data_IF_037682212344
#
_entry.id   IF_037682212344
#
_cell.length_a   1.000
_cell.length_b   1.000
_cell.length_c   1.000
_cell.angle_alpha   90.00
_cell.angle_beta   90.00
_cell.angle_gamma   90.00
#
_symmetry.space_group_name_H-M   'P 1'
#
loop_
_entity.id
_entity.type
_entity.pdbx_description
1 polymer ?
#
# COMPACT_ATOMS: atom_id res chain seq x y z
N UNK A 1 -7.94 -2.56 8.71
CA UNK A 1 -8.73 -2.46 7.38
C UNK A 1 -8.67 -1.19 6.95
N UNK A 2 -8.72 -0.76 5.78
CA UNK A 2 -8.46 0.00 5.10
C UNK A 2 -9.84 0.50 5.06
N UNK A 3 -10.46 1.48 5.28
CA UNK A 3 -11.22 2.12 5.71
C UNK A 3 -11.48 3.46 5.27
N UNK A 4 -11.89 3.67 3.87
CA UNK A 4 -12.12 5.12 3.74
C UNK A 4 -12.43 5.70 1.86
N UNK A 5 -11.82 4.93 1.22
CA UNK A 5 -12.56 4.77 0.22
C UNK A 5 -13.30 4.48 -0.69
N UNK A 6 -14.42 4.86 -0.47
CA UNK A 6 -15.85 4.56 -0.72
C UNK A 6 -16.02 5.46 -1.83
N UNK A 7 -15.56 4.57 -2.90
CA UNK A 7 -15.35 5.05 -4.70
C UNK A 7 -14.49 6.15 -5.07
N UNK A 8 -13.45 6.30 -4.23
CA UNK A 8 -12.78 7.56 -4.13
C UNK A 8 -11.16 6.79 -4.26
N UNK A 9 -10.15 8.01 -4.33
CA UNK A 9 -9.03 7.65 -4.17
C UNK A 9 -8.43 8.57 -3.39
N UNK A 10 -7.38 7.80 -2.28
CA UNK A 10 -7.65 8.60 -1.24
C UNK A 10 -6.13 8.82 -0.73
N UNK A 11 -5.35 9.77 -0.68
CA UNK A 11 -4.36 9.73 -0.28
C UNK A 11 -3.41 10.33 1.24
N UNK A 12 -2.76 9.54 1.73
CA UNK A 12 -2.13 10.20 3.41
C UNK A 12 -0.40 10.07 3.53
N UNK A 13 -0.20 10.85 4.66
CA UNK A 13 1.18 11.03 4.18
C UNK A 13 1.81 9.87 5.81
N UNK A 14 2.22 8.57 5.91
CA UNK A 14 2.44 8.12 6.71
C UNK A 14 3.58 8.97 7.87
N UNK A 15 3.22 8.54 8.47
CA UNK A 15 4.13 8.69 10.27
C UNK A 15 5.75 8.27 10.31
N UNK A 16 5.64 6.87 9.99
CA UNK A 16 6.45 5.99 9.81
C UNK A 16 7.33 5.77 8.72
N UNK A 17 8.48 5.31 9.11
CA UNK A 17 9.49 5.10 8.01
C UNK A 17 8.97 3.86 7.28
N UNK A 18 8.78 3.65 6.29
CA UNK A 18 8.70 1.94 5.37
C UNK A 18 10.04 2.37 4.77
N UNK A 19 10.77 0.54 5.01
CA UNK A 19 12.14 0.50 4.33
C UNK A 19 11.85 -0.50 3.00
N UNK A 20 10.69 -0.09 2.80
CA UNK A 20 9.81 -0.60 1.15
C UNK A 20 9.06 0.13 0.46
N UNK A 21 8.81 0.03 -0.38
CA UNK A 21 7.39 0.68 -0.97
C UNK A 21 6.65 -0.86 -1.46
N UNK A 22 5.19 -0.90 -1.56
CA UNK A 22 4.40 -1.65 -1.59
C UNK A 22 3.24 -0.98 -2.84
N UNK A 23 3.21 -1.98 -4.01
CA UNK A 23 1.78 -1.88 -4.36
C UNK A 23 1.09 -3.31 -4.52
N UNK A 24 -0.25 -2.99 -4.30
CA UNK A 24 -1.08 -4.11 -3.82
C UNK A 24 -2.60 -4.01 -4.79
N UNK A 25 -2.83 -5.31 -4.67
CA UNK A 25 -4.48 -5.23 -5.21
C UNK A 25 -5.60 -6.47 -4.37
N UNK A 26 -6.35 -5.85 -4.67
CA UNK A 26 -7.19 -6.66 -3.57
C UNK A 26 -6.60 -7.53 -2.12
N UNK A 27 -6.20 -6.21 -1.53
CA UNK A 27 -5.68 -6.85 -0.51
C UNK A 27 -6.03 -7.37 0.56
N UNK A 28 -7.51 -7.53 0.81
CA UNK A 28 -8.57 -8.53 1.81
C UNK A 28 -8.91 -9.05 1.39
N UNK A 29 -8.78 -9.88 0.61
CA UNK A 29 -8.95 -10.78 -0.71
C UNK A 29 -8.11 -11.90 -0.96
N UNK A 30 -8.54 -13.16 -0.81
CA UNK A 30 -7.46 -14.54 -1.64
C UNK A 30 -7.34 -14.57 -2.90
N UNK A 31 -7.94 -13.48 -3.78
CA UNK A 31 -7.18 -13.16 -5.33
C UNK A 31 -5.90 -11.78 -4.84
N UNK A 32 -5.45 -11.39 -3.81
CA UNK A 32 -5.08 -10.34 -3.18
C UNK A 32 -3.40 -10.94 -4.10
N UNK A 33 -2.32 -9.88 -4.63
CA UNK A 33 -1.45 -9.58 -5.10
C UNK A 33 -0.33 -8.53 -4.38
N UNK A 34 0.28 -8.60 -4.15
CA UNK A 34 1.86 -7.66 -3.81
C UNK A 34 3.32 -7.41 -4.50
N UNK A 35 3.34 -6.15 -4.89
CA UNK A 35 4.88 -6.43 -5.52
C UNK A 35 5.31 -5.53 -4.07
N UNK A 36 6.47 -6.07 -3.69
CA UNK A 36 7.50 -5.54 -2.52
C UNK A 36 8.54 -5.41 -3.19
N UNK A 37 9.09 -3.68 -3.28
CA UNK A 37 10.79 -3.38 -3.43
C UNK A 37 11.25 -2.54 -2.45
N UNK A 38 12.27 -3.60 -2.09
CA UNK A 38 13.07 -2.76 -0.91
C UNK A 38 13.79 -1.53 -0.96
N UNK A 39 14.01 -0.74 -0.21
CA UNK A 39 15.01 0.41 -0.39
C UNK A 39 16.30 0.38 -0.22
N UNK A 40 17.23 0.13 -1.14
CA UNK A 40 18.82 -0.23 -0.86
C UNK A 40 19.34 1.32 -0.98
N UNK A 41 19.89 1.77 0.20
CA UNK A 41 21.01 3.24 0.16
C UNK A 41 21.71 3.29 -0.34
N UNK A 42 22.67 1.89 -0.44
CA UNK A 42 24.08 1.80 -0.74
C UNK A 42 24.06 1.32 -1.92
N UNK A 43 23.33 0.74 -2.90
CA UNK A 43 23.69 0.74 -4.79
C UNK A 43 22.46 0.88 -5.72
N UNK A 44 23.22 1.11 -6.51
CA UNK A 44 22.10 1.65 -8.10
C UNK A 44 22.27 -0.05 -8.79
N UNK A 45 22.38 -1.29 -8.36
CA UNK A 45 22.33 -2.37 -9.06
C UNK A 45 21.21 -3.07 -8.33
N UNK A 46 19.88 -2.79 -9.23
CA UNK A 46 18.89 -3.73 -9.35
C UNK A 46 18.35 -3.92 -7.18
N UNK A 47 16.97 -2.88 -7.73
CA UNK A 47 16.08 -3.35 -6.59
C UNK A 47 15.52 -4.51 -6.55
N UNK A 48 15.70 -5.51 -5.70
CA UNK A 48 15.08 -6.62 -5.15
C UNK A 48 13.80 -6.44 -5.18
N UNK A 49 13.10 -7.12 -5.97
CA UNK A 49 11.29 -7.10 -5.82
C UNK A 49 11.36 -8.33 -5.59
N UNK A 50 9.79 -8.54 -4.88
CA UNK A 50 9.16 -9.84 -4.56
C UNK A 50 7.72 -9.56 -4.51
N UNK A 51 7.36 -10.53 -5.51
CA UNK A 51 5.43 -10.55 -5.80
C UNK A 51 5.64 -11.92 -4.64
N UNK A 52 4.37 -11.37 -3.90
CA UNK A 52 3.22 -12.63 -3.02
C UNK A 52 2.18 -12.36 -3.28
N UNK A 53 1.59 -13.63 -3.43
CA UNK A 53 -0.02 -14.04 -3.52
C UNK A 53 -0.13 -14.63 -2.24
N UNK A 54 -1.58 -13.69 -2.32
CA UNK A 54 -2.26 -14.03 -0.84
C UNK A 54 -2.43 -15.62 -0.58
N UNK A 55 -3.01 -16.35 -1.42
CA UNK A 55 -3.08 -17.84 -1.20
C UNK A 55 -1.78 -18.57 -1.24
N UNK A 56 -0.74 -18.29 -1.92
CA UNK A 56 0.80 -18.80 -2.17
C UNK A 56 1.61 -18.56 -1.13
N UNK A 57 1.37 -17.00 -0.88
CA UNK A 57 2.73 -16.91 0.28
C UNK A 57 2.33 -16.44 1.45
N UNK A 58 0.87 -16.90 2.00
CA UNK A 58 0.16 -16.10 2.57
C UNK A 58 0.95 -15.73 4.20
N UNK A 59 1.72 -16.41 5.09
CA UNK A 59 2.79 -15.47 6.33
C UNK A 59 2.97 -14.00 5.51
N UNK A 60 4.23 -14.43 4.34
CA UNK A 60 4.72 -13.41 4.00
C UNK A 60 3.51 -12.29 3.92
N UNK A 61 2.53 -12.11 3.30
CA UNK A 61 1.53 -11.77 2.37
C UNK A 61 0.45 -10.88 3.49
N UNK A 62 0.47 -11.34 4.59
CA UNK A 62 -0.41 -11.41 5.96
C UNK A 62 0.65 -10.28 6.83
N UNK A 63 1.93 -10.37 7.06
CA UNK A 63 3.48 -9.59 7.67
C UNK A 63 2.96 -8.70 6.93
N UNK A 64 3.08 -8.29 5.42
CA UNK A 64 2.84 -6.96 4.90
C UNK A 64 1.95 -5.89 4.58
N UNK A 65 0.80 -6.86 4.53
CA UNK A 65 -0.64 -6.49 4.67
C UNK A 65 -1.26 -5.59 6.47
N UNK A 66 -0.44 -6.30 7.22
CA UNK A 66 -0.35 -5.37 8.72
C UNK A 66 0.67 -4.32 8.44
N UNK A 67 1.83 -4.22 7.99
CA UNK A 67 2.67 -3.05 8.12
C UNK A 67 2.09 -2.03 7.46
N UNK A 68 1.04 -2.46 6.41
CA UNK A 68 0.42 -1.29 5.10
C UNK A 68 -0.33 -1.03 6.08
N UNK A 69 -1.85 -1.57 6.26
CA UNK A 69 -2.80 -1.55 7.45
C UNK A 69 -2.32 -0.57 8.69
N UNK A 70 -1.46 -0.60 9.68
CA UNK A 70 -1.04 -0.12 10.44
C UNK A 70 -0.50 1.67 9.82
N UNK A 71 0.38 1.28 8.74
CA UNK A 71 0.41 2.81 8.46
C UNK A 71 -0.45 3.83 7.92
N UNK A 72 -1.07 2.84 7.31
CA UNK A 72 -2.62 3.70 6.97
C UNK A 72 -3.24 4.08 8.12
N UNK A 73 -3.49 3.38 8.62
CA UNK A 73 -4.34 3.85 10.01
C UNK A 73 -3.70 5.01 10.73
N UNK A 74 -2.53 4.99 10.96
CA UNK A 74 -1.63 6.07 11.62
C UNK A 74 -1.39 7.14 10.49
N UNK A 75 -1.50 7.02 9.63
CA UNK A 75 -1.58 8.07 8.37
C UNK A 75 -2.25 9.13 8.51
N UNK A 76 -1.51 10.64 8.05
CA UNK A 76 -2.93 11.60 7.87
C UNK A 76 -3.45 12.13 6.94
N UNK A 77 -4.33 12.16 6.15
CA UNK A 77 -5.11 12.34 5.02
C UNK A 77 -4.86 13.52 4.73
N UNK A 78 -4.52 13.42 3.35
CA UNK A 78 -3.41 14.63 2.61
C UNK A 78 -4.93 15.32 1.49
N UNK A 79 -5.78 14.40 0.82
CA UNK A 79 -6.36 14.47 -0.31
C UNK A 79 -7.33 13.35 -0.47
N UNK A 80 -8.55 13.89 -0.83
CA UNK A 80 -9.52 12.95 -1.29
C UNK A 80 -10.18 13.38 -3.26
N UNK A 81 -9.66 12.20 -4.21
CA UNK A 81 -9.89 12.54 -5.44
C UNK A 81 -11.34 11.77 -5.84
N UNK A 82 -12.59 12.26 -6.25
CA UNK A 82 -13.62 11.78 -6.94
C UNK A 82 -13.59 11.90 -8.31
N UNK A 83 -14.03 10.37 -8.85
CA UNK A 83 -14.32 10.36 -10.17
C UNK A 83 -15.83 11.10 -10.18
N UNK A 84 -15.71 12.20 -11.03
CA UNK A 84 -17.55 13.16 -11.08
C UNK A 84 -18.11 14.21 -10.00
N UNK A 85 -17.14 15.26 -9.87
CA UNK A 85 -18.12 16.72 -10.49
C UNK A 85 -16.74 17.53 -10.49
N UNK A 86 -17.00 18.60 -11.10
CA UNK A 86 -15.91 19.48 -11.47
C UNK A 86 -15.17 20.47 -10.14
N UNK A 87 -14.45 20.71 -10.47
CA UNK A 87 -13.44 21.21 -9.27
C UNK A 87 -14.85 22.73 -9.07
N UNK A 88 -15.29 23.05 -7.83
CA UNK A 88 -15.22 24.12 -7.56
C UNK A 88 -14.28 24.76 -6.49
N UNK A 89 -13.57 25.78 -6.91
CA UNK A 89 -12.76 26.81 -6.35
C UNK A 89 -13.68 27.38 -5.50
#
# INVERSE_FOLDING_TARGET
RISGARGRAEIRFSKGFLPFAVFATDLEKRSGAMSIAFHNYRTTVGRPHVMLYADEDAQWYDFFRQQINAAWNDGVAIGEWRKGKGNQA
#
